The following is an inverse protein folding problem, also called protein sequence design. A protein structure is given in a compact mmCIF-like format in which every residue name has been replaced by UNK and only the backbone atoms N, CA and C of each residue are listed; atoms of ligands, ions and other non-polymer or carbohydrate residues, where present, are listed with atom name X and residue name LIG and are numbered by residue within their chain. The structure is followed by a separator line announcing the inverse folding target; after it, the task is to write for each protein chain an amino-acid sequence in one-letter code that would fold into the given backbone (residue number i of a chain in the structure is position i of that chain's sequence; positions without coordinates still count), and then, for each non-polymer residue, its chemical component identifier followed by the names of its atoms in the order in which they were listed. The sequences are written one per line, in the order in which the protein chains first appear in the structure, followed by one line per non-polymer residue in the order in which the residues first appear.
data_IF_153073707350
#
_entry.id   IF_153073707350
#
_cell.length_a   1.000
_cell.length_b   1.000
_cell.length_c   1.000
_cell.angle_alpha   90.00
_cell.angle_beta   90.00
_cell.angle_gamma   90.00
#
_symmetry.space_group_name_H-M   'P 1'
#
loop_
_entity.id
_entity.type
_entity.pdbx_description
1 polymer ?
#
# COMPACT_ATOMS: atom_id res chain seq x y z
N UNK A 1 -29.08 -1.59 -21.54
CA UNK A 1 -27.65 -1.53 -21.55
C UNK A 1 -27.08 -0.06 -21.81
N UNK A 2 -26.98 0.85 -20.53
CA UNK A 2 -26.95 2.64 -21.39
C UNK A 2 -26.37 3.24 -20.71
N UNK A 3 -25.46 3.84 -21.50
CA UNK A 3 -23.90 4.63 -20.33
C UNK A 3 -24.33 5.87 -19.77
N UNK A 4 -25.90 5.79 -19.45
CA UNK A 4 -26.43 6.96 -18.05
C UNK A 4 -26.09 7.28 -16.70
N UNK A 5 -26.38 5.19 -15.85
CA UNK A 5 -26.44 5.47 -14.53
C UNK A 5 -25.14 4.77 -14.35
N UNK A 6 -23.83 4.72 -14.79
CA UNK A 6 -22.54 4.75 -14.08
C UNK A 6 -21.55 5.93 -13.42
N UNK A 7 -22.76 7.16 -13.98
CA UNK A 7 -22.20 8.44 -14.06
C UNK A 7 -22.70 8.49 -12.19
N UNK A 8 -23.91 7.80 -11.80
CA UNK A 8 -24.33 7.70 -10.26
C UNK A 8 -23.78 6.86 -9.77
N UNK A 9 -22.64 5.88 -10.15
CA UNK A 9 -21.53 5.40 -8.94
C UNK A 9 -20.65 6.16 -7.85
N UNK A 10 -20.02 7.52 -8.85
CA UNK A 10 -19.14 8.19 -7.95
C UNK A 10 -19.77 9.39 -7.68
N UNK A 11 -20.92 9.30 -7.48
CA UNK A 11 -21.69 10.68 -6.52
C UNK A 11 -21.80 9.14 -5.43
N UNK A 12 -21.82 8.23 -5.52
CA UNK A 12 -22.13 7.41 -4.15
C UNK A 12 -20.71 7.10 -3.32
N UNK A 13 -19.85 7.57 -3.67
CA UNK A 13 -18.58 7.27 -2.67
C UNK A 13 -18.43 8.52 -1.92
N UNK A 14 -18.67 10.27 -2.33
CA UNK A 14 -18.93 10.90 -1.83
C UNK A 14 -20.07 11.49 -0.89
N UNK A 15 -21.41 10.07 -0.86
CA UNK A 15 -22.53 10.71 -0.34
C UNK A 15 -22.71 10.09 0.76
N UNK A 16 -22.05 8.86 1.24
CA UNK A 16 -22.56 7.80 2.36
C UNK A 16 -22.26 8.30 4.07
N UNK A 17 -21.08 9.38 4.22
CA UNK A 17 -21.17 10.27 5.17
C UNK A 17 -21.38 11.91 4.69
N UNK A 18 -21.42 12.03 3.86
CA UNK A 18 -21.57 13.27 3.34
C UNK A 18 -23.12 14.10 2.55
N UNK A 19 -23.83 13.05 2.90
CA UNK A 19 -25.14 13.25 2.50
C UNK A 19 -26.32 13.83 2.94
N UNK A 20 -26.01 14.52 4.15
CA UNK A 20 -26.41 15.55 4.95
C UNK A 20 -25.30 16.76 5.52
N UNK A 21 -24.51 17.10 4.92
CA UNK A 21 -23.60 18.02 5.01
C UNK A 21 -23.59 18.95 3.87
N UNK A 22 -23.56 20.73 4.52
CA UNK A 22 -23.70 21.59 3.41
C UNK A 22 -22.54 21.75 2.79
N UNK A 23 -22.50 22.57 1.32
CA UNK A 23 -21.07 22.56 0.66
C UNK A 23 -20.10 23.06 0.88
N UNK A 24 -20.18 23.85 2.73
CA UNK A 24 -19.20 24.11 3.45
C UNK A 24 -18.15 22.80 4.11
N UNK A 25 -19.09 21.93 4.84
CA UNK A 25 -18.38 20.41 5.57
C UNK A 25 -17.47 19.55 4.72
N UNK A 26 -18.04 19.91 3.01
CA UNK A 26 -17.49 18.89 2.22
C UNK A 26 -15.57 19.35 2.15
N UNK A 27 -15.97 20.87 2.06
CA UNK A 27 -14.64 21.68 1.59
C UNK A 27 -13.58 21.68 3.11
N UNK A 28 -14.66 21.91 4.53
CA UNK A 28 -13.49 21.23 6.00
C UNK A 28 -13.44 19.92 5.66
N UNK A 29 -14.28 18.51 5.94
CA UNK A 29 -13.67 17.68 5.75
C UNK A 29 -12.22 16.80 4.98
N UNK A 30 -12.56 17.87 3.47
CA UNK A 30 -11.45 17.57 2.60
C UNK A 30 -9.94 18.47 3.06
N UNK A 31 -9.77 19.34 3.62
CA UNK A 31 -8.78 20.18 4.20
C UNK A 31 -8.14 19.42 5.64
N UNK A 32 -9.32 18.94 6.45
CA UNK A 32 -8.72 18.50 7.60
C UNK A 32 -8.33 16.91 7.33
N UNK A 33 -8.87 16.13 5.93
CA UNK A 33 -7.69 14.74 5.66
C UNK A 33 -6.59 15.49 4.89
N UNK A 34 -6.20 16.67 4.19
CA UNK A 34 -4.95 16.87 3.87
C UNK A 34 -3.95 16.84 4.81
N UNK A 35 -4.43 18.09 5.83
CA UNK A 35 -3.86 18.49 6.94
C UNK A 35 -3.38 17.17 7.89
N UNK A 36 -4.12 16.39 7.69
CA UNK A 36 -3.85 15.03 9.21
C UNK A 36 -2.76 14.14 7.93
N UNK A 37 -3.00 13.76 6.83
CA UNK A 37 -1.91 13.35 6.12
C UNK A 37 -0.69 14.25 5.88
N UNK A 38 -0.30 15.65 5.34
CA UNK A 38 0.26 16.38 5.70
C UNK A 38 1.41 16.13 7.19
N UNK A 39 0.77 16.04 7.95
CA UNK A 39 1.08 16.03 9.27
C UNK A 39 1.79 14.56 9.99
N UNK A 40 0.95 13.71 9.21
CA UNK A 40 1.83 11.78 9.17
C UNK A 40 2.83 12.01 8.82
N UNK A 41 3.01 12.39 7.71
CA UNK A 41 4.40 12.65 6.09
C UNK A 41 5.42 13.21 7.05
N UNK A 42 4.86 14.49 7.67
CA UNK A 42 5.94 15.47 8.42
C UNK A 42 6.88 14.68 10.02
N UNK A 43 6.00 14.02 10.70
CA UNK A 43 6.00 13.45 11.61
C UNK A 43 7.37 12.26 11.17
N UNK A 44 6.77 11.91 10.28
CA UNK A 44 7.59 10.32 9.81
C UNK A 44 8.88 10.85 9.70
N UNK A 45 8.92 11.71 8.16
CA UNK A 45 10.13 12.64 7.82
C UNK A 45 10.91 12.78 8.68
N UNK A 46 10.71 13.44 10.25
CA UNK A 46 10.93 14.18 11.36
C UNK A 46 11.91 12.62 11.90
N UNK A 47 11.23 11.67 12.00
CA UNK A 47 11.49 10.39 12.66
C UNK A 47 12.80 10.03 12.02
N UNK A 48 12.36 9.83 10.72
CA UNK A 48 13.56 8.68 9.81
C UNK A 48 14.56 9.82 9.80
N UNK A 49 15.09 11.50 9.90
CA UNK A 49 15.63 12.04 9.45
C UNK A 49 16.88 11.89 10.86
N UNK A 50 16.51 11.70 11.65
CA UNK A 50 17.16 10.51 12.65
C UNK A 50 17.90 9.49 12.81
N UNK A 51 16.82 8.70 12.10
CA UNK A 51 17.66 7.20 11.82
C UNK A 51 18.96 7.60 10.33
N UNK A 52 20.38 7.11 11.02
CA UNK A 52 21.37 6.93 9.69
C UNK A 52 21.64 5.99 9.03
N UNK A 53 20.92 4.69 9.30
CA UNK A 53 20.56 3.39 8.60
C UNK A 53 21.30 3.75 6.89
N UNK A 54 22.07 3.30 6.31
CA UNK A 54 22.33 3.51 4.83
C UNK A 54 21.55 2.46 4.12
N UNK A 55 21.26 1.55 4.56
CA UNK A 55 20.65 0.62 3.58
C UNK A 55 18.89 1.42 3.90
N UNK A 56 18.12 2.57 4.29
CA UNK A 56 17.30 3.46 3.92
C UNK A 56 17.69 4.22 3.19
N UNK A 57 16.99 3.96 1.78
CA UNK A 57 16.84 4.72 0.60
C UNK A 57 15.80 5.01 0.39
N UNK A 58 14.55 4.28 0.15
CA UNK A 58 13.68 5.03 -0.59
C UNK A 58 12.65 5.55 0.48
N UNK A 59 12.94 5.16 1.57
CA UNK A 59 11.75 5.87 2.63
C UNK A 59 12.04 7.41 3.27
N UNK A 60 13.61 7.46 2.98
CA UNK A 60 14.13 9.03 3.09
C UNK A 60 13.42 9.97 1.99
N UNK A 61 12.69 9.22 0.42
CA UNK A 61 12.12 10.53 -0.36
C UNK A 61 10.71 10.35 -0.02
N UNK A 62 10.77 11.95 0.07
CA UNK A 62 9.53 12.19 1.20
C UNK A 62 8.40 11.99 -0.40
N UNK A 63 8.46 11.52 -1.12
CA UNK A 63 7.54 11.17 -2.14
C UNK A 63 6.98 9.77 -1.92
N UNK A 64 7.76 8.63 -1.29
CA UNK A 64 7.59 7.93 -1.35
C UNK A 64 6.69 7.63 -0.22
N UNK A 65 6.92 7.97 0.59
CA UNK A 65 6.40 8.42 2.41
C UNK A 65 4.79 8.88 1.92
N UNK A 66 4.64 9.81 0.88
CA UNK A 66 3.17 10.73 0.03
C UNK A 66 2.90 9.38 0.25
N UNK A 67 3.06 8.63 -0.98
CA UNK A 67 3.03 7.59 -1.76
C UNK A 67 1.98 6.42 -1.08
N UNK A 68 2.95 6.23 0.62
CA UNK A 68 2.76 5.16 1.03
C UNK A 68 1.15 5.17 2.08
N UNK A 69 1.18 6.52 2.20
CA UNK A 69 -0.15 7.34 2.78
C UNK A 69 -1.25 7.74 1.98
N UNK A 70 -1.21 7.11 0.51
CA UNK A 70 -2.20 7.37 -0.57
C UNK A 70 -1.79 9.13 -0.66
N UNK A 71 -1.32 9.96 -0.64
CA UNK A 71 -1.14 10.92 -1.23
C UNK A 71 -0.05 10.70 -2.83
N UNK A 72 -1.04 11.33 -3.84
CA UNK A 72 -0.28 10.91 -5.02
C UNK A 72 -0.25 13.14 -5.90
N UNK A 73 -0.37 13.45 -4.84
CA UNK A 73 -0.10 15.00 -5.11
C UNK A 73 0.99 15.90 -6.02
N UNK A 74 2.36 14.82 -5.22
CA UNK A 74 4.07 15.29 -5.83
C UNK A 74 3.95 14.85 -7.12
N UNK A 75 2.60 13.64 -8.09
CA UNK A 75 2.76 13.62 -9.46
C UNK A 75 2.31 14.71 -9.97
N UNK A 76 3.35 14.91 -11.11
CA UNK A 76 2.73 16.52 -12.40
C UNK A 76 1.10 17.00 -12.57
N UNK A 77 0.45 17.87 -12.06
CA UNK A 77 -0.92 18.18 -12.68
C UNK A 77 -1.02 17.82 -14.08
N UNK A 78 -2.34 17.35 -14.62
CA UNK A 78 -2.30 17.14 -15.91
C UNK A 78 -3.89 17.59 -16.19
N UNK A 79 -3.77 18.10 -18.06
CA UNK A 79 -5.10 18.78 -18.25
C UNK A 79 -5.60 17.38 -18.13
N UNK A 80 -7.02 17.61 -17.36
CA UNK A 80 -8.67 16.68 -16.99
C UNK A 80 -9.18 17.04 -18.38
N UNK A 81 -9.56 15.13 -19.23
CA UNK A 81 -9.95 15.15 -20.54
C UNK A 81 -11.57 14.58 -19.99
N UNK A 82 -11.15 13.22 -19.71
CA UNK A 82 -12.09 12.12 -19.44
C UNK A 82 -11.41 11.07 -18.11
N UNK A 83 -11.54 10.22 -17.73
CA UNK A 83 -11.63 9.43 -16.11
C UNK A 83 -10.56 8.57 -16.83
N UNK A 84 -11.04 8.07 -17.94
CA UNK A 84 -10.12 6.80 -18.43
C UNK A 84 -8.45 7.35 -19.14
N UNK A 85 -8.90 8.51 -19.61
CA UNK A 85 -7.29 9.50 -20.26
C UNK A 85 -6.39 9.67 -18.97
N UNK A 86 -7.14 9.85 -18.34
CA UNK A 86 -6.81 10.68 -17.09
C UNK A 86 -5.87 9.97 -16.33
N UNK A 87 -6.73 8.70 -15.60
CA UNK A 87 -6.12 7.61 -15.60
C UNK A 87 -4.53 7.12 -15.95
N UNK A 88 -5.14 6.71 -17.04
CA UNK A 88 -3.64 6.52 -18.45
C UNK A 88 -2.33 7.23 -18.01
N UNK A 89 -2.89 8.55 -17.91
CA UNK A 89 -2.19 9.70 -17.62
C UNK A 89 -1.05 9.48 -16.44
N UNK A 90 -1.80 9.55 -15.33
CA UNK A 90 -1.43 9.62 -14.21
C UNK A 90 -0.80 8.23 -13.94
N UNK A 91 -1.31 7.20 -14.43
CA UNK A 91 -0.44 5.93 -14.18
C UNK A 91 0.84 6.03 -15.01
N UNK A 92 0.80 6.15 -16.33
CA UNK A 92 2.09 6.74 -16.65
C UNK A 92 2.88 7.27 -15.66
N UNK A 93 2.70 8.60 -15.43
CA UNK A 93 4.03 9.74 -14.15
C UNK A 93 4.25 8.73 -13.20
N UNK A 94 3.00 7.45 -12.84
CA UNK A 94 3.44 7.52 -11.06
C UNK A 94 4.56 6.20 -11.63
N UNK A 95 4.34 5.66 -13.19
CA UNK A 95 5.40 4.77 -13.75
C UNK A 95 6.77 5.25 -13.69
N UNK A 96 6.99 6.23 -13.91
CA UNK A 96 7.73 6.84 -14.38
C UNK A 96 8.77 7.51 -13.01
N UNK A 97 7.64 7.70 -12.08
CA UNK A 97 7.98 8.18 -11.07
C UNK A 97 8.50 7.03 -10.32
N UNK A 98 8.21 5.87 -10.59
CA UNK A 98 8.21 4.80 -9.39
C UNK A 98 9.78 4.27 -9.83
N UNK A 99 9.89 4.12 -11.33
CA UNK A 99 11.15 3.36 -11.93
C UNK A 99 11.84 4.42 -11.56
N UNK A 100 11.88 5.45 -11.45
CA UNK A 100 13.22 6.52 -11.40
C UNK A 100 13.93 6.74 -9.52
N UNK A 101 12.52 6.32 -8.82
CA UNK A 101 12.71 5.56 -7.61
C UNK A 101 13.53 4.66 -7.57
N UNK A 102 13.30 3.69 -8.18
CA UNK A 102 14.08 2.38 -7.78
C UNK A 102 15.44 2.64 -8.40
N UNK A 103 15.75 3.56 -9.51
CA UNK A 103 17.05 3.71 -9.36
C UNK A 103 18.04 4.18 -8.80
N UNK A 104 17.62 4.83 -7.37
CA UNK A 104 18.05 5.24 -5.96
C UNK A 104 18.91 4.32 -6.19
N UNK A 105 17.82 3.13 -5.37
CA UNK A 105 17.88 1.83 -4.63
C UNK A 105 19.10 0.91 -5.27
N UNK A 106 18.45 0.85 -6.41
CA UNK A 106 18.93 -0.39 -8.05
C UNK A 106 19.37 0.33 -8.72
N UNK A 107 20.77 1.11 -9.14
CA UNK A 107 20.73 1.49 -10.28
C UNK A 107 21.03 1.03 -11.78
N UNK A 108 21.43 -0.86 -10.92
CA UNK A 108 21.44 -2.07 -11.96
C UNK A 108 20.57 -2.68 -12.35
N UNK A 109 19.03 -1.79 -11.55
CA UNK A 109 18.07 -3.03 -12.52
C UNK A 109 17.44 -2.51 -14.08
N UNK A 110 16.98 -3.30 -15.03
CA UNK A 110 16.50 -2.94 -15.74
C UNK A 110 14.77 -3.03 -15.67
N UNK A 111 14.31 -2.20 -15.81
CA UNK A 111 12.04 -1.90 -15.15
C UNK A 111 11.72 -1.95 -16.25
N UNK A 112 11.92 -2.48 -17.21
CA UNK A 112 11.10 -2.28 -18.80
C UNK A 112 9.79 -3.01 -18.81
N UNK A 113 8.87 -3.50 -17.17
CA UNK A 113 7.77 -3.98 -17.22
C UNK A 113 6.89 -4.19 -16.33
N UNK A 114 7.62 -4.31 -14.74
CA UNK A 114 6.96 -4.07 -13.39
C UNK A 114 7.76 -3.38 -12.56
N UNK A 115 7.93 -2.36 -12.19
CA UNK A 115 8.76 -1.91 -11.13
C UNK A 115 8.39 -2.57 -9.80
N UNK A 116 7.30 -2.63 -9.49
CA UNK A 116 5.91 -2.74 -8.21
C UNK A 116 6.98 -3.94 -7.65
N UNK A 117 7.43 -4.52 -8.43
CA UNK A 117 7.75 -6.10 -7.29
C UNK A 117 8.83 -5.66 -6.47
N UNK A 118 9.91 -5.36 -7.39
CA UNK A 118 11.25 -5.27 -6.50
C UNK A 118 11.26 -3.89 -5.85
N UNK A 119 10.29 -2.78 -5.87
CA UNK A 119 10.15 -1.79 -5.04
C UNK A 119 9.31 -2.12 -3.60
N UNK A 120 8.31 -3.03 -4.05
CA UNK A 120 8.26 -3.56 -2.29
C UNK A 120 8.57 -4.89 -2.25
N UNK A 121 9.52 -5.31 -2.40
CA UNK A 121 10.09 -6.20 -1.39
C UNK A 121 11.28 -4.99 -1.11
N UNK A 122 11.85 -4.37 -1.61
CA UNK A 122 13.46 -3.39 -0.96
C UNK A 122 12.26 -2.45 0.23
N UNK A 123 11.00 -1.57 -0.28
CA UNK A 123 10.29 -1.06 0.91
C UNK A 123 10.01 -1.98 2.00
N UNK A 124 9.80 -3.67 1.74
CA UNK A 124 9.34 -4.48 2.84
C UNK A 124 10.50 -4.49 3.80
N UNK A 125 11.82 -4.85 2.94
CA UNK A 125 13.02 -4.57 3.92
C UNK A 125 13.49 -2.99 4.18
N UNK A 126 12.96 -2.28 4.16
CA UNK A 126 13.14 -0.75 4.66
C UNK A 126 12.37 -0.46 6.08
N UNK A 127 11.09 -0.88 5.73
CA UNK A 127 10.15 -0.96 6.72
C UNK A 127 10.13 -1.48 8.22
N UNK A 128 10.73 -3.03 8.08
CA UNK A 128 10.97 -4.33 8.49
C UNK A 128 12.81 -3.94 9.49
N UNK A 129 13.38 -2.90 8.88
CA UNK A 129 14.25 -2.42 9.16
C UNK A 129 14.36 -1.41 10.30
N UNK A 130 13.59 -0.34 10.07
CA UNK A 130 13.21 0.61 10.69
C UNK A 130 12.02 -0.09 12.11
N UNK A 131 11.65 -0.90 11.91
CA UNK A 131 11.38 -2.05 13.24
C UNK A 131 12.31 -2.53 14.29
N UNK A 132 13.81 -2.13 13.74
CA UNK A 132 14.72 -3.11 14.45
C UNK A 132 15.11 -4.66 14.01
N UNK A 133 14.79 -4.90 12.75
CA UNK A 133 14.49 -5.92 12.79
C UNK A 133 15.54 -6.48 11.63
N UNK A 134 16.01 -7.11 11.84
CA UNK A 134 17.34 -8.05 10.77
C UNK A 134 16.80 -8.44 9.61
N UNK A 135 16.28 -7.91 8.79
CA UNK A 135 15.69 -8.81 7.01
C UNK A 135 16.97 -9.41 6.53
N UNK A 136 16.10 -10.90 5.92
CA UNK A 136 16.73 -11.78 5.61
C UNK A 136 16.55 -12.53 4.55
N UNK A 137 16.59 -13.00 3.25
CA UNK A 137 15.85 -13.54 1.87
C UNK A 137 15.45 -15.21 2.64
N UNK A 138 14.34 -15.55 2.58
CA UNK A 138 14.15 -17.14 3.15
C UNK A 138 14.52 -18.25 2.33
N UNK A 139 15.11 -18.88 2.89
CA UNK A 139 15.66 -20.11 2.27
C UNK A 139 14.53 -20.83 1.51
N UNK A 140 14.38 -21.51 0.55
CA UNK A 140 13.51 -21.92 -0.51
C UNK A 140 13.16 -23.14 0.08
N UNK A 141 11.58 -23.27 0.43
CA UNK A 141 11.08 -24.20 0.78
C UNK A 141 9.58 -24.70 0.20
N UNK A 142 10.09 -26.34 0.52
CA UNK A 142 8.54 -26.70 -1.19
C UNK A 142 8.28 -26.09 -2.19
N UNK A 143 9.17 -25.12 -2.91
CA UNK A 143 8.83 -24.38 -3.73
C UNK A 143 8.56 -23.18 -3.73
N UNK A 144 8.28 -22.62 -2.32
CA UNK A 144 8.14 -21.05 -1.61
C UNK A 144 8.76 -20.58 -1.73
N UNK A 145 8.98 -19.30 -2.01
CA UNK A 145 10.08 -18.30 -1.81
C UNK A 145 9.50 -17.14 -1.75
N UNK A 146 8.71 -16.41 -0.42
CA UNK A 146 8.45 -15.37 0.43
C UNK A 146 9.54 -14.43 0.17
N UNK A 147 9.13 -13.16 0.01
CA UNK A 147 9.87 -11.84 -0.21
C UNK A 147 10.88 -11.82 0.26
N UNK A 148 10.53 -11.91 1.90
CA UNK A 148 11.63 -11.76 2.88
C UNK A 148 11.47 -12.24 4.36
N UNK A 149 12.60 -12.52 5.18
CA UNK A 149 12.18 -13.04 6.27
C UNK A 149 12.65 -11.99 7.22
N UNK A 150 12.19 -12.51 8.95
CA UNK A 150 12.99 -11.80 10.18
C UNK A 150 12.72 -12.48 10.76
N UNK A 151 13.34 -12.28 12.42
CA UNK A 151 13.45 -13.27 13.61
C UNK A 151 12.09 -13.54 14.09
N UNK A 152 10.99 -12.77 13.59
CA UNK A 152 9.46 -13.16 13.73
C UNK A 152 8.66 -13.44 13.15
N UNK A 153 8.79 -13.63 11.81
CA UNK A 153 7.50 -13.94 10.48
C UNK A 153 8.92 -13.58 9.27
N UNK A 154 7.85 -14.23 8.58
CA UNK A 154 7.78 -14.72 7.26
C UNK A 154 6.74 -12.91 6.42
N UNK A 155 7.13 -12.69 5.26
CA UNK A 155 7.06 -11.29 4.62
C UNK A 155 6.72 -11.77 3.37
N UNK A 156 5.65 -11.49 3.25
CA UNK A 156 4.90 -10.62 1.40
C UNK A 156 4.33 -9.54 1.33
N UNK A 157 5.20 -9.00 0.22
CA UNK A 157 4.91 -7.44 0.14
C UNK A 157 3.67 -7.60 -1.32
N UNK A 158 2.75 -7.08 -1.06
CA UNK A 158 1.95 -6.48 -1.76
C UNK A 158 1.69 -5.25 -2.27
N UNK A 159 2.12 -4.90 -3.52
CA UNK A 159 2.35 -3.69 -4.14
C UNK A 159 1.26 -3.41 -5.18
N UNK A 160 1.06 -2.23 -5.36
CA UNK A 160 -0.08 -1.85 -6.45
C UNK A 160 0.17 -0.66 -6.18
N UNK A 161 -0.05 -0.04 -7.65
CA UNK A 161 0.07 1.81 -8.18
C UNK A 161 -1.59 1.94 -7.79
N UNK A 162 -1.60 3.07 -8.00
CA UNK A 162 -3.04 3.97 -7.35
C UNK A 162 -4.15 4.23 -8.59
N UNK A 163 -3.23 4.30 -9.95
CA UNK A 163 -3.91 4.08 -11.05
C UNK A 163 -3.96 2.70 -12.10
N UNK A 164 -3.28 2.03 -11.09
CA UNK A 164 -3.73 0.48 -11.41
C UNK A 164 -5.32 0.28 -12.14
N UNK A 165 -5.74 0.12 -13.15
CA UNK A 165 -7.43 -0.57 -13.13
C UNK A 165 -7.14 -1.83 -13.00
N UNK A 166 -8.44 -2.77 -13.30
CA UNK A 166 -9.09 -4.23 -13.47
C UNK A 166 -9.09 -4.61 -12.12
N UNK A 167 -8.37 -6.12 -12.56
CA UNK A 167 -8.31 -7.25 -11.40
C UNK A 167 -6.66 -7.51 -10.43
N UNK A 168 -5.88 -6.76 -11.04
CA UNK A 168 -4.65 -6.84 -10.82
C UNK A 168 -4.30 -6.66 -9.18
N UNK A 169 -5.27 -6.15 -8.37
CA UNK A 169 -5.17 -6.07 -6.94
C UNK A 169 -6.05 -7.35 -6.48
N UNK A 170 -6.59 -8.07 -7.36
CA UNK A 170 -7.59 -9.21 -6.55
C UNK A 170 -6.54 -10.19 -6.40
N UNK A 171 -5.51 -10.26 -6.46
CA UNK A 171 -4.25 -11.36 -6.33
C UNK A 171 -4.24 -11.30 -4.70
N UNK A 172 -4.19 -10.00 -4.16
CA UNK A 172 -4.28 -9.91 -2.70
C UNK A 172 -5.22 -10.83 -1.90
N UNK A 173 -6.26 -10.78 -2.38
CA UNK A 173 -6.97 -11.72 -1.63
C UNK A 173 -7.11 -13.35 -1.71
N UNK A 174 -5.73 -13.74 -2.84
CA UNK A 174 -5.81 -15.12 -2.35
C UNK A 174 -4.44 -15.65 -1.61
N UNK A 175 -4.09 -14.20 -1.48
CA UNK A 175 -2.95 -14.86 -0.97
C UNK A 175 -2.74 -15.45 0.09
N UNK A 176 -3.52 -15.39 1.46
CA UNK A 176 -3.18 -16.53 2.24
C UNK A 176 -3.71 -17.85 1.97
N UNK A 177 -4.72 -18.05 1.03
CA UNK A 177 -4.81 -19.10 0.25
C UNK A 177 -3.36 -20.15 -0.19
N UNK A 178 -2.81 -19.36 -1.34
CA UNK A 178 -1.37 -19.33 -1.84
C UNK A 178 -0.55 -19.68 -1.25
N UNK A 179 -0.56 -19.16 0.36
CA UNK A 179 0.62 -19.50 1.63
C UNK A 179 0.34 -20.32 2.68
N UNK A 180 -0.73 -20.82 2.71
CA UNK A 180 -1.28 -21.40 3.69
C UNK A 180 -0.19 -22.30 4.51
N UNK A 181 0.62 -23.33 3.69
CA UNK A 181 1.27 -23.64 4.53
C UNK A 181 2.65 -22.60 4.98
N UNK A 182 3.13 -22.24 4.56
CA UNK A 182 4.22 -21.00 5.16
C UNK A 182 4.53 -20.92 6.62
N UNK A 183 3.51 -20.89 7.35
CA UNK A 183 3.45 -20.74 9.08
C UNK A 183 4.38 -21.92 9.98
N UNK A 184 3.96 -23.39 8.74
CA UNK A 184 4.02 -24.44 9.57
C UNK A 184 5.63 -24.73 8.57
N UNK A 185 5.75 -24.79 7.45
CA UNK A 185 7.05 -24.95 6.28
C UNK A 185 8.05 -23.94 7.59
N UNK A 186 8.01 -22.64 8.00
CA UNK A 186 9.00 -21.90 8.40
C UNK A 186 9.07 -21.61 9.87
N UNK A 187 7.88 -21.86 10.57
CA UNK A 187 7.61 -21.75 11.94
C UNK A 187 7.37 -20.89 12.45
N UNK A 188 7.28 -19.43 11.53
CA UNK A 188 7.19 -18.03 11.78
C UNK A 188 5.47 -17.93 10.92
N UNK A 189 4.74 -16.73 11.47
CA UNK A 189 3.29 -16.24 10.97
C UNK A 189 4.15 -15.30 9.58
N UNK A 190 2.89 -15.73 8.45
CA UNK A 190 3.04 -15.04 7.52
C UNK A 190 2.46 -13.18 7.79
N UNK A 191 3.12 -12.42 7.68
CA UNK A 191 2.74 -10.40 7.36
C UNK A 191 2.83 -10.88 5.82
N UNK A 192 1.59 -10.50 5.33
CA UNK A 192 1.60 -9.60 4.05
C UNK A 192 1.20 -8.06 3.97
N UNK A 193 2.34 -7.87 3.92
CA UNK A 193 2.53 -6.34 4.05
C UNK A 193 1.99 -5.56 2.28
N UNK A 194 0.57 -4.79 2.64
CA UNK A 194 0.26 -4.10 2.01
C UNK A 194 0.32 -2.61 1.99
N UNK A 195 0.92 -2.17 0.56
CA UNK A 195 1.50 -0.86 0.07
C UNK A 195 0.69 -0.07 -0.76
N UNK A 196 0.44 1.38 -1.14
CA UNK A 196 0.13 2.42 -1.73
C UNK A 196 -1.12 1.82 -1.86
N UNK A 197 -1.07 1.44 -3.38
CA UNK A 197 -2.65 1.68 -3.92
C UNK A 197 -3.62 0.38 -3.47
N UNK A 198 -2.27 -0.79 -2.97
CA UNK A 198 -2.66 -2.17 -2.69
C UNK A 198 -3.37 -2.48 -1.44
N UNK A 199 -3.15 -1.30 -0.64
CA UNK A 199 -3.42 -1.09 0.93
C UNK A 199 -4.43 -0.10 0.62
N UNK A 200 -5.27 0.90 -0.11
CA UNK A 200 -5.57 1.36 -0.38
C UNK A 200 -7.47 0.70 -0.64
N UNK A 201 -6.98 -0.34 -1.59
CA UNK A 201 -8.18 -1.53 -2.05
C UNK A 201 -8.23 -2.22 -0.60
N UNK A 202 -7.55 -2.31 -0.31
CA UNK A 202 -7.57 -3.62 0.61
C UNK A 202 -8.62 -2.84 1.82
N UNK A 203 -8.51 -1.44 1.92
CA UNK A 203 -9.22 -1.03 3.41
C UNK A 203 -10.65 -0.27 2.40
N UNK A 204 -10.49 0.55 1.21
CA UNK A 204 -11.84 0.58 0.54
C UNK A 204 -12.98 -0.03 -0.35
N UNK A 205 -12.21 -1.30 -0.42
CA UNK A 205 -13.20 -2.26 -1.37
C UNK A 205 -13.13 -3.98 -0.74
N UNK A 206 -11.97 -4.09 -0.40
CA UNK A 206 -12.16 -5.50 0.09
C UNK A 206 -11.73 -6.05 1.24
N UNK A 207 -11.56 -5.10 2.11
CA UNK A 207 -11.85 -5.15 3.61
C UNK A 207 -11.52 -5.79 4.50
N UNK A 208 -9.86 -6.22 3.77
CA UNK A 208 -8.73 -7.21 4.38
C UNK A 208 -8.53 -6.13 5.26
N UNK A 209 -8.68 -5.48 5.35
CA UNK A 209 -7.91 -4.68 6.25
C UNK A 209 -8.22 -3.53 7.21
N UNK A 210 -8.61 -3.01 7.91
CA UNK A 210 -9.20 -2.33 8.87
C UNK A 210 -9.85 -1.30 8.43
N UNK A 211 -11.23 -0.81 8.59
CA UNK A 211 -11.83 0.53 7.73
C UNK A 211 -13.50 0.38 7.35
N UNK A 212 -13.95 1.00 6.60
CA UNK A 212 -15.36 0.95 6.71
C UNK A 212 -15.86 -0.11 5.62
N UNK A 213 -15.12 -1.16 5.14
CA UNK A 213 -15.43 -1.57 4.10
C UNK A 213 -15.09 -3.65 4.91
N UNK A 214 -14.40 -3.26 6.28
CA UNK A 214 -14.29 -4.43 6.59
C UNK A 214 -15.71 -4.75 7.60
N UNK A 215 -17.01 -5.45 6.58
CA UNK A 215 -17.77 -6.34 7.18
C UNK A 215 -17.79 -7.47 7.95
N UNK A 216 -18.50 -7.56 9.15
CA UNK A 216 -18.62 -8.55 10.18
C UNK A 216 -18.28 -9.99 9.30
N UNK A 217 -18.86 -10.41 8.11
CA UNK A 217 -18.18 -11.23 7.09
C UNK A 217 -17.05 -11.59 7.62
N UNK A 218 -16.16 -10.55 6.30
CA UNK A 218 -14.97 -10.34 6.57
C UNK A 218 -14.17 -10.61 7.40
N UNK A 219 -14.58 -10.06 8.31
CA UNK A 219 -13.83 -9.82 9.90
C UNK A 219 -13.75 -11.42 10.32
N UNK A 220 -15.02 -12.40 9.84
CA UNK A 220 -14.25 -13.81 9.80
C UNK A 220 -13.48 -14.50 9.29
N UNK A 221 -13.44 -13.89 7.76
CA UNK A 221 -12.06 -14.78 6.89
C UNK A 221 -10.65 -14.10 7.70
N UNK A 222 -10.68 -12.71 8.48
CA UNK A 222 -9.33 -12.56 8.72
C UNK A 222 -8.97 -12.85 9.96
N UNK A 223 -10.11 -13.39 10.98
CA UNK A 223 -9.80 -13.87 12.32
C UNK A 223 -9.31 -15.41 11.91
N UNK A 224 -10.12 -16.16 10.80
CA UNK A 224 -9.77 -17.24 10.44
C UNK A 224 -8.18 -17.77 9.62
N UNK A 225 -7.80 -16.52 9.11
CA UNK A 225 -6.39 -16.26 8.78
C UNK A 225 -5.44 -16.42 9.71
N UNK A 226 -5.61 -15.05 10.73
CA UNK A 226 -4.98 -14.61 12.06
C UNK A 226 -4.96 -16.11 13.11
N UNK A 227 -6.14 -16.59 12.93
CA UNK A 227 -6.15 -18.17 13.67
C UNK A 227 -4.97 -19.16 13.30
N UNK A 228 -4.51 -18.96 11.91
CA UNK A 228 -3.75 -19.82 10.97
C UNK A 228 -2.36 -19.24 10.80
N UNK A 229 -2.29 -17.99 12.05
CA UNK A 229 -0.71 -17.35 11.80
C UNK A 229 -0.75 -16.08 10.45
N UNK A 230 -1.77 -16.24 9.50
CA UNK A 230 -1.27 -15.37 8.82
C UNK A 230 -2.14 -13.92 8.89
N UNK A 231 -1.51 -13.14 8.51
CA UNK A 231 -2.14 -11.29 8.81
C UNK A 231 -1.64 -10.88 7.32
N UNK A 232 -3.27 -9.88 7.50
CA UNK A 232 -2.89 -8.75 6.70
C UNK A 232 -2.07 -7.64 7.48
N UNK A 233 -1.14 -6.83 6.84
CA UNK A 233 -0.68 -5.71 7.54
C UNK A 233 -1.05 -4.12 6.72
N UNK A 234 -1.20 -3.02 6.86
CA UNK A 234 -0.95 -2.10 6.15
C UNK A 234 0.37 -1.47 6.28
N UNK A 235 1.06 -0.83 5.74
CA UNK A 235 2.29 -0.24 5.76
C UNK A 235 2.58 1.19 6.45
N UNK A 236 1.61 1.97 5.73
CA UNK A 236 0.39 2.96 6.64
C UNK A 236 0.78 2.86 8.13
N UNK A 237 -0.14 1.85 9.07
CA UNK A 237 -0.26 1.34 9.76
C UNK A 237 1.31 1.79 10.80
N UNK A 238 2.10 0.87 10.39
CA UNK A 238 3.34 0.18 10.50
C UNK A 238 4.56 1.79 10.89
N UNK A 239 4.04 2.91 9.83
CA UNK A 239 4.80 4.05 9.64
C UNK A 239 4.34 4.84 10.74
N UNK A 240 3.13 4.84 10.65
CA UNK A 240 2.21 5.41 12.07
C UNK A 240 2.93 5.26 13.50
N UNK A 241 3.49 4.21 13.50
CA UNK A 241 3.66 3.07 14.76
C UNK A 241 5.23 3.66 15.15
N UNK A 242 6.24 3.98 14.12
CA UNK A 242 7.70 4.25 14.59
C UNK A 242 7.58 5.66 14.52
N UNK A 243 6.46 6.91 14.38
CA UNK A 243 6.46 8.26 14.02
C UNK A 243 5.72 8.67 15.46
N UNK A 244 4.90 8.04 15.74
CA UNK A 244 4.20 8.55 17.19
C UNK A 244 4.84 8.29 18.64
#
# INVERSE_FOLDING_TARGET
MDIKYQKLKLDNMSQNTVQSMEPTEVTEATNVLSQQLDNEVTQFMEFISKNEDPSIVLLRQVEVVQWLFGDTSFLPAIDKKNKTADEKKYKTQEDNWGKAMMKLRRPDLNLDKQWTNKFGEHMCEEIYTLCGKVVSKPVNKNNYQPDSEVDDAILEAKVQTFYTSGTAGEKILGCPFKYAEIPDLYGKPLKILCMGGAEKVCRERYGNLPGTKCSVQKKKFIDFFRENKIEYVGASDILRSLSL
#
